data_IF_530475472462
#
_entry.id   IF_530475472462
#
_cell.length_a   1.000
_cell.length_b   1.000
_cell.length_c   1.000
_cell.angle_alpha   90.00
_cell.angle_beta   90.00
_cell.angle_gamma   90.00
#
_symmetry.space_group_name_H-M   'P 1'
#
loop_
_entity.id
_entity.type
_entity.pdbx_description
1 polymer ?
#
# COMPACT_ATOMS: atom_id res chain seq x y z
N UNK A 1 19.65 5.42 -16.47
CA UNK A 1 19.23 4.10 -16.10
C UNK A 1 19.16 3.27 -17.32
N UNK A 2 19.16 2.00 -16.81
CA UNK A 2 19.04 1.33 -17.82
C UNK A 2 17.90 0.12 -17.08
N UNK A 3 16.63 -0.25 -18.07
CA UNK A 3 15.27 -1.03 -17.66
C UNK A 3 14.61 -0.28 -17.16
N UNK A 4 13.92 -0.10 -16.13
CA UNK A 4 12.75 0.89 -15.46
C UNK A 4 13.14 2.23 -15.88
N UNK A 5 12.23 3.25 -16.40
CA UNK A 5 12.50 4.80 -16.43
C UNK A 5 12.39 5.65 -15.06
N UNK A 6 12.77 6.63 -14.86
CA UNK A 6 12.85 7.46 -13.25
C UNK A 6 11.22 7.27 -13.25
N UNK A 7 10.90 8.02 -13.88
CA UNK A 7 9.36 8.88 -13.46
C UNK A 7 8.50 7.46 -13.20
N UNK A 8 8.80 6.54 -13.62
CA UNK A 8 8.03 5.13 -13.07
C UNK A 8 8.04 4.59 -12.09
N UNK A 9 9.59 5.01 -11.38
CA UNK A 9 9.99 4.64 -10.06
C UNK A 9 9.40 5.27 -9.41
N UNK A 10 9.30 7.14 -9.66
CA UNK A 10 8.56 7.45 -8.61
C UNK A 10 7.15 7.80 -8.74
N UNK A 11 6.92 6.94 -9.52
CA UNK A 11 5.21 6.58 -9.41
C UNK A 11 5.55 5.70 -8.86
N UNK A 12 6.29 5.04 -8.43
CA UNK A 12 6.13 3.58 -7.89
C UNK A 12 6.21 4.12 -6.61
N UNK A 13 7.22 4.62 -5.87
CA UNK A 13 7.71 5.56 -4.54
C UNK A 13 6.91 5.98 -4.07
N UNK A 14 6.38 7.09 -4.63
CA UNK A 14 5.97 7.99 -4.24
C UNK A 14 4.51 7.40 -4.11
N UNK A 15 4.37 7.32 -2.85
CA UNK A 15 2.58 6.99 -2.20
C UNK A 15 1.80 7.52 -3.07
N UNK A 16 1.27 9.15 -3.06
CA UNK A 16 0.24 9.80 -3.44
C UNK A 16 0.40 10.06 -5.13
N UNK A 17 1.59 9.62 -5.84
CA UNK A 17 1.67 9.20 -7.35
C UNK A 17 0.58 8.30 -7.39
N UNK A 18 1.65 7.47 -6.61
CA UNK A 18 1.05 5.74 -6.82
C UNK A 18 -0.49 5.38 -6.80
N UNK A 19 -1.28 6.41 -5.56
CA UNK A 19 -2.73 6.11 -4.90
C UNK A 19 -3.32 7.17 -6.59
N UNK A 20 -3.24 8.19 -6.82
CA UNK A 20 -3.53 8.89 -8.23
C UNK A 20 -3.65 7.89 -9.30
N UNK A 21 -2.55 7.13 -9.48
CA UNK A 21 -2.40 6.19 -10.54
C UNK A 21 -3.65 5.20 -10.58
N UNK A 22 -3.51 4.64 -9.53
CA UNK A 22 -4.60 3.67 -8.93
C UNK A 22 -6.25 4.54 -9.14
N UNK A 23 -6.34 5.13 -8.74
CA UNK A 23 -7.41 6.07 -8.96
C UNK A 23 -7.77 5.85 -10.80
N UNK A 24 -6.65 6.94 -11.30
CA UNK A 24 -7.09 6.91 -12.65
C UNK A 24 -7.21 5.26 -13.39
N UNK A 25 -6.66 4.19 -12.88
CA UNK A 25 -6.76 3.14 -13.58
C UNK A 25 -8.00 2.67 -13.14
N UNK A 26 -8.70 2.92 -12.48
CA UNK A 26 -9.69 2.21 -11.75
C UNK A 26 -9.72 1.15 -10.96
N UNK A 27 -7.91 0.86 -9.93
CA UNK A 27 -7.68 0.19 -8.84
C UNK A 27 -8.13 0.59 -7.60
N UNK A 28 -8.47 -0.34 -6.75
CA UNK A 28 -8.48 -0.07 -5.18
C UNK A 28 -7.30 -0.08 -4.91
N UNK A 29 -7.48 1.31 -3.52
CA UNK A 29 -6.36 1.17 -2.46
C UNK A 29 -7.26 1.70 -1.51
N UNK A 30 -6.51 1.24 -0.04
CA UNK A 30 -6.91 2.05 0.97
C UNK A 30 -7.23 3.32 1.04
N UNK A 31 -8.25 3.41 1.42
CA UNK A 31 -8.68 5.16 1.54
C UNK A 31 -7.83 5.55 3.05
N UNK A 32 -7.00 6.87 2.08
CA UNK A 32 -6.36 7.36 3.11
C UNK A 32 -5.78 8.90 2.92
N UNK A 33 -5.32 9.86 3.86
CA UNK A 33 -5.17 10.96 3.51
C UNK A 33 -3.94 11.53 4.70
N UNK A 34 -3.33 12.54 3.96
CA UNK A 34 -1.82 13.18 4.13
C UNK A 34 -3.02 14.26 5.59
N UNK A 35 -2.08 14.41 6.55
CA UNK A 35 -2.59 15.12 7.51
C UNK A 35 -1.96 16.38 8.19
N UNK A 36 -1.84 17.61 8.49
CA UNK A 36 -0.79 18.45 9.25
C UNK A 36 -1.52 18.45 11.06
N UNK A 37 -3.00 18.11 11.26
CA UNK A 37 -3.30 18.72 12.22
C UNK A 37 -4.16 16.99 12.90
N UNK A 38 -4.09 17.14 13.79
CA UNK A 38 -4.77 16.41 14.72
C UNK A 38 -6.52 16.28 14.77
N UNK A 39 -6.77 17.26 14.14
CA UNK A 39 -8.39 17.78 13.53
C UNK A 39 -8.83 16.70 12.15
N UNK A 40 -7.69 17.07 11.59
CA UNK A 40 -7.66 16.52 10.03
C UNK A 40 -7.90 15.15 10.40
N UNK A 41 -7.07 14.73 11.30
CA UNK A 41 -6.85 12.84 11.07
C UNK A 41 -8.31 12.40 11.79
N UNK A 42 -8.60 13.25 12.97
CA UNK A 42 -10.09 13.47 13.48
C UNK A 42 -11.01 12.79 12.37
N UNK A 43 -11.21 13.78 12.08
CA UNK A 43 -12.32 13.70 10.37
C UNK A 43 -12.23 12.64 9.72
N UNK A 44 -11.20 12.86 8.50
CA UNK A 44 -11.19 11.22 8.38
C UNK A 44 -11.37 9.67 8.75
N UNK A 45 -11.13 9.59 9.99
CA UNK A 45 -11.48 8.61 10.95
C UNK A 45 -13.06 8.51 11.12
N UNK A 46 -13.46 9.77 11.80
CA UNK A 46 -15.06 9.85 11.94
C UNK A 46 -15.51 9.36 10.39
N UNK A 47 -14.81 9.49 9.56
CA UNK A 47 -15.68 9.54 8.21
C UNK A 47 -15.55 7.96 7.46
N UNK A 48 -14.52 7.43 8.17
CA UNK A 48 -13.97 6.01 7.48
C UNK A 48 -14.03 4.99 8.62
N UNK A 49 -13.97 5.52 9.58
CA UNK A 49 -14.14 4.43 10.94
C UNK A 49 -12.86 4.05 11.31
N UNK A 50 -12.69 3.14 12.30
CA UNK A 50 -11.80 2.93 12.95
C UNK A 50 -11.73 0.87 12.84
N UNK A 51 -10.04 0.40 12.78
CA UNK A 51 -8.70 1.43 13.24
C UNK A 51 -8.30 1.81 12.01
N UNK A 52 -7.48 2.99 12.03
CA UNK A 52 -7.03 3.57 11.13
C UNK A 52 -5.40 3.07 11.41
N UNK A 53 -4.64 3.34 10.45
CA UNK A 53 -2.97 3.47 10.66
C UNK A 53 -2.47 5.02 10.48
N UNK A 54 -1.26 5.39 11.54
CA UNK A 54 -0.76 6.74 11.72
C UNK A 54 0.16 6.40 11.21
N UNK A 55 1.29 7.01 10.14
CA UNK A 55 2.57 7.09 9.36
C UNK A 55 2.76 8.33 9.28
N UNK A 56 4.07 8.46 10.36
CA UNK A 56 4.64 9.97 10.21
C UNK A 56 5.41 9.97 8.87
N UNK A 57 5.32 10.98 8.15
CA UNK A 57 6.03 11.36 6.95
C UNK A 57 7.80 11.39 7.42
N UNK A 58 8.21 10.31 6.64
CA UNK A 58 10.08 10.87 6.57
C UNK A 58 10.72 10.35 7.87
N UNK A 59 10.09 9.38 8.82
CA UNK A 59 10.56 8.45 9.72
C UNK A 59 10.65 6.81 9.31
N UNK A 60 12.20 6.43 9.80
CA UNK A 60 12.67 4.90 9.96
C UNK A 60 11.63 3.82 10.74
N UNK A 61 11.75 3.02 9.90
CA UNK A 61 10.96 1.72 10.82
C UNK A 61 9.75 1.87 11.33
N UNK A 62 9.09 2.64 10.96
CA UNK A 62 7.74 3.01 11.87
C UNK A 62 7.85 3.77 13.36
N UNK A 63 8.69 4.54 13.57
CA UNK A 63 8.78 5.19 14.32
C UNK A 63 7.86 6.54 14.72
N UNK A 64 6.87 6.19 15.82
CA UNK A 64 6.14 7.43 16.13
C UNK A 64 4.66 7.07 15.32
N UNK A 65 3.95 6.09 15.15
CA UNK A 65 3.25 5.60 13.87
C UNK A 65 2.67 4.52 14.74
N UNK A 66 1.63 4.04 14.34
CA UNK A 66 1.24 2.93 14.85
C UNK A 66 -0.86 2.84 14.61
N UNK A 67 -1.47 1.57 15.00
CA UNK A 67 -2.73 1.50 14.82
C UNK A 67 -3.37 2.23 15.83
N UNK A 68 -4.59 2.92 14.91
CA UNK A 68 -5.45 3.53 16.39
C UNK A 68 -7.00 2.95 16.30
N UNK A 69 -7.24 2.37 17.30
CA UNK A 69 -8.97 1.88 17.68
C UNK A 69 -10.07 2.50 17.98
N UNK A 70 -9.74 3.71 18.40
CA UNK A 70 -10.48 4.91 19.11
C UNK A 70 -10.16 6.39 18.35
N UNK A 71 -10.84 7.42 19.18
CA UNK A 71 -10.47 8.95 18.55
C UNK A 71 -9.35 9.47 19.46
N UNK A 72 -9.43 8.57 21.01
CA UNK A 72 -8.37 9.09 21.84
C UNK A 72 -7.04 8.64 21.35
N UNK A 73 -6.91 7.22 21.20
CA UNK A 73 -5.89 6.94 20.44
C UNK A 73 -4.83 7.56 19.44
N UNK A 74 -6.05 7.66 18.32
CA UNK A 74 -6.02 8.61 17.29
C UNK A 74 -5.21 9.80 17.67
N UNK A 75 -5.99 10.63 18.62
CA UNK A 75 -4.93 11.68 18.77
C UNK A 75 -3.89 12.01 19.13
N UNK A 76 -3.55 10.87 20.76
CA UNK A 76 -2.09 10.48 21.08
C UNK A 76 -0.95 10.15 20.26
N UNK A 77 -1.58 9.37 19.20
CA UNK A 77 -0.39 8.68 17.85
C UNK A 77 -0.25 10.08 17.05
N UNK A 78 -1.14 10.70 16.34
CA UNK A 78 -1.00 11.68 15.76
C UNK A 78 -0.49 12.74 16.21
N UNK A 79 -0.51 13.28 17.11
CA UNK A 79 0.28 14.41 17.88
C UNK A 79 1.92 13.72 18.07
N UNK A 80 1.80 12.38 18.72
CA UNK A 80 3.12 12.34 18.36
C UNK A 80 3.75 12.24 17.45
N UNK A 81 3.43 11.67 16.44
CA UNK A 81 3.74 11.67 14.79
C UNK A 81 3.66 13.14 14.13
N UNK A 82 3.03 13.80 14.24
CA UNK A 82 3.14 15.23 13.63
C UNK A 82 4.46 15.56 14.44
N UNK A 83 4.71 15.56 15.72
CA UNK A 83 5.84 15.94 16.28
C UNK A 83 7.45 15.99 15.84
N UNK A 84 7.50 14.24 15.38
CA UNK A 84 8.47 13.27 15.07
C UNK A 84 8.49 13.43 14.09
N UNK A 85 8.10 13.36 12.70
CA UNK A 85 8.06 13.66 11.48
C UNK A 85 8.91 15.66 10.95
N UNK A 86 9.86 15.30 10.35
CA UNK A 86 10.85 16.66 10.26
C UNK A 86 9.96 17.32 9.71
N UNK A 87 8.80 17.36 8.84
CA UNK A 87 7.65 18.08 8.26
C UNK A 87 6.48 18.55 8.47
N UNK A 88 6.08 18.01 10.11
CA UNK A 88 4.63 17.75 10.82
C UNK A 88 3.90 17.04 9.81
N UNK A 89 3.87 16.02 9.58
CA UNK A 89 2.86 15.08 8.18
C UNK A 89 2.88 14.08 8.66
N UNK A 90 1.58 13.60 8.63
CA UNK A 90 1.27 12.07 9.15
C UNK A 90 0.36 11.52 7.77
N UNK A 91 0.73 10.40 7.46
CA UNK A 91 -0.57 9.55 6.44
C UNK A 91 -1.59 8.95 7.27
N UNK A 92 -2.86 9.18 7.22
CA UNK A 92 -3.47 8.53 8.16
C UNK A 92 -4.21 7.62 7.06
N UNK A 93 -4.74 6.37 7.51
CA UNK A 93 -4.94 5.21 6.63
C UNK A 93 -5.47 4.13 7.10
N UNK A 94 -6.61 4.08 6.25
CA UNK A 94 -7.75 2.82 6.86
C UNK A 94 -6.82 1.79 6.87
N UNK A 95 -7.31 0.76 7.94
CA UNK A 95 -6.52 -0.57 8.79
C UNK A 95 -6.93 -1.73 7.45
N UNK A 96 -6.16 -2.33 6.78
CA UNK A 96 -6.53 -3.66 6.42
C UNK A 96 -6.15 -4.46 7.66
N UNK A 97 -6.14 -4.32 8.58
CA UNK A 97 -5.65 -6.01 8.96
C UNK A 97 -7.01 -6.57 8.78
N UNK A 98 -6.70 -8.11 9.11
CA UNK A 98 -7.56 -8.78 8.93
C UNK A 98 -7.45 -9.54 7.42
N UNK A 99 -7.03 -8.65 6.32
CA UNK A 99 -7.35 -8.77 5.07
C UNK A 99 -5.85 -10.21 4.39
N UNK A 100 -6.02 -10.69 3.78
CA UNK A 100 -5.12 -11.82 3.15
C UNK A 100 -4.34 -11.08 2.41
N UNK A 101 -2.76 -11.38 2.41
CA UNK A 101 -1.51 -10.72 1.84
C UNK A 101 -1.61 -12.01 0.50
N UNK A 102 -1.84 -10.85 -0.62
CA UNK A 102 -2.03 -11.99 -1.97
C UNK A 102 -0.38 -11.08 -2.68
N UNK A 103 0.43 -11.94 -3.74
CA UNK A 103 1.64 -11.51 -4.13
C UNK A 103 1.14 -11.49 -5.43
N UNK A 104 2.14 -10.92 -6.47
CA UNK A 104 1.61 -11.52 -7.95
C UNK A 104 3.34 -10.64 -8.04
N UNK A 105 4.06 -11.71 -8.84
CA UNK A 105 5.28 -11.23 -9.59
C UNK A 105 5.05 -10.88 -11.29
N UNK A 106 5.60 -9.88 -11.75
CA UNK A 106 4.75 -9.48 -12.83
C UNK A 106 6.14 -9.25 -13.27
N UNK A 107 6.50 -9.77 -14.72
CA UNK A 107 7.54 -9.06 -15.77
C UNK A 107 7.02 -8.48 -16.96
N UNK A 108 7.50 -7.49 -17.53
CA UNK A 108 7.15 -6.94 -18.88
C UNK A 108 8.43 -6.39 -19.26
N UNK A 109 8.39 -6.39 -20.64
CA UNK A 109 9.14 -5.94 -21.58
C UNK A 109 8.73 -4.44 -22.27
N UNK A 110 9.90 -4.01 -22.80
CA UNK A 110 9.68 -2.50 -23.82
C UNK A 110 8.40 -2.53 -24.65
N UNK A 111 8.11 -3.75 -25.29
CA UNK A 111 7.46 -3.95 -26.22
C UNK A 111 5.85 -4.64 -25.92
N UNK A 112 5.39 -4.37 -24.45
CA UNK A 112 4.39 -4.47 -23.81
C UNK A 112 3.91 -5.69 -23.71
N UNK A 113 4.89 -6.80 -24.00
CA UNK A 113 4.82 -8.58 -23.56
C UNK A 113 5.06 -8.20 -22.26
N UNK A 114 3.70 -8.87 -21.38
CA UNK A 114 3.69 -8.85 -20.12
C UNK A 114 3.27 -10.17 -19.37
N UNK A 115 4.10 -11.02 -18.48
CA UNK A 115 3.62 -12.26 -17.81
C UNK A 115 3.57 -11.98 -16.55
N UNK A 116 2.94 -12.66 -15.36
CA UNK A 116 2.55 -12.91 -14.22
C UNK A 116 3.59 -14.72 -14.51
N UNK A 117 4.51 -14.23 -13.83
CA UNK A 117 5.41 -15.42 -13.20
C UNK A 117 5.00 -16.51 -12.25
N UNK A 118 4.57 -15.61 -11.28
CA UNK A 118 3.70 -16.93 -9.88
C UNK A 118 2.81 -15.92 -9.39
N UNK A 119 1.81 -16.59 -8.54
CA UNK A 119 0.97 -16.03 -7.65
C UNK A 119 1.60 -16.37 -6.33
N UNK A 120 1.67 -15.62 -5.42
CA UNK A 120 1.83 -16.20 -3.82
C UNK A 120 0.71 -15.59 -2.85
N UNK A 121 0.91 -16.38 -1.76
CA UNK A 121 -0.16 -16.15 -0.50
C UNK A 121 0.82 -16.17 0.14
N UNK A 122 0.70 -15.39 1.61
CA UNK A 122 1.27 -14.53 2.69
C UNK A 122 0.48 -15.87 3.65
N UNK A 123 0.93 -16.76 4.73
CA UNK A 123 0.23 -17.44 5.74
C UNK A 123 -0.06 -16.69 6.92
N UNK A 124 0.93 -15.54 7.38
CA UNK A 124 1.14 -14.75 8.48
C UNK A 124 0.13 -13.47 8.19
N UNK A 125 -0.68 -12.71 9.01
CA UNK A 125 -1.43 -11.62 8.80
C UNK A 125 -0.82 -10.62 8.00
N UNK A 126 -1.50 -9.84 7.32
CA UNK A 126 -1.23 -8.84 6.64
C UNK A 126 -0.57 -7.49 8.17
N UNK A 127 1.05 -7.46 7.61
CA UNK A 127 1.53 -6.22 7.99
C UNK A 127 2.72 -7.01 8.65
N UNK A 128 2.96 -8.26 8.87
CA UNK A 128 4.43 -9.08 8.51
C UNK A 128 5.06 -8.86 7.50
N UNK A 129 6.70 -8.35 7.94
CA UNK A 129 7.47 -8.07 6.54
C UNK A 129 7.12 -9.74 5.97
N UNK A 130 7.04 -9.27 4.37
CA UNK A 130 7.30 -10.65 3.40
C UNK A 130 8.45 -11.28 3.26
N UNK A 131 9.63 -10.94 3.94
CA UNK A 131 10.84 -11.77 3.83
C UNK A 131 10.59 -12.39 5.28
N UNK A 132 9.84 -12.22 6.86
CA UNK A 132 9.80 -12.98 7.82
C UNK A 132 8.82 -13.83 7.92
N UNK A 133 8.00 -13.52 6.79
CA UNK A 133 6.49 -14.21 6.63
C UNK A 133 6.84 -15.99 5.86
N UNK A 134 5.54 -16.84 6.32
CA UNK A 134 5.68 -18.23 5.62
C UNK A 134 5.10 -17.61 4.30
N UNK A 135 5.41 -17.98 2.83
CA UNK A 135 4.85 -17.72 1.95
C UNK A 135 4.97 -19.11 1.00
N UNK A 136 3.10 -19.24 -0.07
CA UNK A 136 3.28 -20.53 -0.49
C UNK A 136 2.90 -20.03 -1.79
N UNK A 137 3.74 -20.78 -2.86
CA UNK A 137 3.39 -20.78 -4.24
C UNK A 137 2.85 -21.95 -4.97
N UNK A 138 1.48 -21.99 -5.59
CA UNK A 138 0.82 -20.85 -5.97
C UNK A 138 -0.07 -20.41 -4.70
N UNK A 139 -0.60 -19.55 -4.34
CA UNK A 139 -2.04 -19.05 -3.72
C UNK A 139 -3.03 -20.57 -3.52
N UNK A 140 -3.31 -20.90 -2.36
CA UNK A 140 -3.91 -21.66 -1.82
C UNK A 140 -5.39 -21.65 -1.64
N UNK A 141 -5.65 -20.47 -1.02
CA UNK A 141 -6.96 -19.93 -1.14
C UNK A 141 -7.77 -19.27 -1.23
N UNK A 142 -7.27 -19.27 -2.78
CA UNK A 142 -8.50 -18.26 -3.87
C UNK A 142 -8.99 -19.21 -5.01
N UNK A 143 -10.48 -18.85 -5.29
CA UNK A 143 -10.89 -19.43 -6.25
C UNK A 143 -10.28 -18.96 -7.31
N UNK A 144 -10.74 -19.45 -8.84
CA UNK A 144 -9.91 -19.42 -10.09
C UNK A 144 -10.16 -18.00 -10.48
N UNK A 145 -11.52 -17.79 -9.94
CA UNK A 145 -11.83 -16.63 -10.35
C UNK A 145 -11.56 -15.26 -9.93
N UNK A 146 -11.26 -15.36 -8.48
CA UNK A 146 -10.60 -14.56 -7.55
C UNK A 146 -9.04 -14.58 -8.23
N UNK A 147 -8.07 -15.24 -8.64
CA UNK A 147 -6.86 -15.46 -9.17
C UNK A 147 -6.81 -14.65 -10.52
N UNK A 148 -7.85 -14.79 -11.50
CA UNK A 148 -8.40 -13.93 -12.33
C UNK A 148 -8.08 -12.84 -12.49
N UNK A 149 -9.12 -12.11 -11.39
CA UNK A 149 -9.22 -10.49 -10.90
C UNK A 149 -7.86 -10.43 -10.67
N UNK A 150 -7.28 -10.86 -9.59
CA UNK A 150 -5.97 -10.34 -8.92
C UNK A 150 -4.78 -10.54 -10.58
N UNK A 151 -4.94 -11.56 -11.29
CA UNK A 151 -3.96 -11.53 -12.53
C UNK A 151 -4.35 -10.61 -13.67
N UNK A 152 -5.79 -9.68 -13.82
CA UNK A 152 -6.11 -8.60 -14.70
C UNK A 152 -5.47 -7.97 -13.82
N UNK A 153 -5.82 -7.31 -12.65
CA UNK A 153 -5.15 -5.77 -12.06
C UNK A 153 -3.75 -5.76 -11.55
N UNK A 154 -2.86 -7.12 -11.60
CA UNK A 154 -1.61 -6.91 -11.29
C UNK A 154 -1.15 -6.59 -13.01
N UNK A 155 -1.56 -7.05 -13.64
CA UNK A 155 -1.01 -6.65 -15.52
C UNK A 155 -1.43 -4.81 -15.58
N UNK A 156 -2.49 -4.93 -15.40
CA UNK A 156 -2.94 -3.55 -15.50
C UNK A 156 -2.17 -2.38 -14.70
N UNK A 157 -1.64 -2.87 -13.22
CA UNK A 157 -0.71 -1.54 -12.77
C UNK A 157 0.90 -1.77 -13.48
N UNK A 158 0.92 -2.43 -13.35
CA UNK A 158 2.51 -2.92 -13.86
C UNK A 158 2.66 -2.12 -15.33
N UNK A 159 1.27 -2.26 -16.31
CA UNK A 159 1.33 -1.48 -17.82
C UNK A 159 1.21 0.19 -17.31
N UNK A 160 0.43 0.48 -16.48
CA UNK A 160 0.64 1.86 -15.91
C UNK A 160 1.82 2.32 -15.21
N UNK A 161 2.05 1.49 -14.91
CA UNK A 161 3.13 2.02 -14.31
C UNK A 161 4.76 2.30 -15.46
N UNK A 162 4.07 1.75 -16.45
CA UNK A 162 5.48 1.39 -17.38
C UNK A 162 7.05 0.82 -16.78
N UNK A 163 6.18 0.09 -16.13
CA UNK A 163 8.11 -1.00 -15.60
C UNK A 163 8.39 -1.85 -16.45
N UNK A 164 9.67 -1.70 -16.88
CA UNK A 164 10.55 -2.64 -17.62
C UNK A 164 11.46 -3.74 -16.74
N UNK A 165 11.25 -5.33 -16.74
CA UNK A 165 12.03 -5.88 -16.31
C UNK A 165 10.94 -6.30 -15.10
N UNK A 166 10.97 -6.40 -13.92
CA UNK A 166 9.85 -7.03 -13.07
C UNK A 166 10.23 -6.19 -11.88
#
# INVERSE_FOLDING_TARGET
ILGTALDAIEKAEDRDKFRELMYEIGEPVPESVIVHTVEEAAAFAAENGYPVVVRPAFTLGGTGGGFAHSEEELRVICDNGLKISPVHQCLIEQSIAGYKEIEYEVMRDNADNAIVVCNMENVDPVGIHTGDSIVVAPTQTLTDRECGIMRASALKIIRALKICGG
#
